data_IF_575747205984
#
_entry.id   IF_575747205984
#
_cell.length_a   1.000
_cell.length_b   1.000
_cell.length_c   1.000
_cell.angle_alpha   90.00
_cell.angle_beta   90.00
_cell.angle_gamma   90.00
#
_symmetry.space_group_name_H-M   'P 1'
#
loop_
_entity.id
_entity.type
_entity.pdbx_description
1 polymer ?
#
# COMPACT_ATOMS: atom_id res chain seq x y z
N UNK A 1 -48.27 26.22 -1.27
CA UNK A 1 -47.54 26.61 -0.11
C UNK A 1 -46.30 27.23 -0.51
N UNK A 2 -45.90 28.22 -1.43
CA UNK A 2 -44.49 28.86 -1.36
C UNK A 2 -44.03 29.72 0.47
N UNK A 3 -43.17 28.96 0.62
CA UNK A 3 -42.65 29.28 1.68
C UNK A 3 -41.46 30.68 1.19
N UNK A 4 -41.88 31.40 1.23
CA UNK A 4 -41.24 33.17 1.43
C UNK A 4 -39.52 32.91 1.99
N UNK A 5 -38.77 33.30 1.09
CA UNK A 5 -37.54 32.93 1.74
C UNK A 5 -37.47 34.47 1.88
N UNK A 6 -36.82 34.93 3.28
CA UNK A 6 -36.76 36.70 3.17
C UNK A 6 -35.05 36.74 3.00
N UNK A 7 -34.70 37.53 2.99
CA UNK A 7 -33.37 38.46 2.84
C UNK A 7 -33.00 38.74 4.10
N UNK A 8 -31.54 38.62 4.36
CA UNK A 8 -30.58 39.16 5.43
C UNK A 8 -29.58 39.81 5.01
N UNK A 9 -29.02 40.97 5.25
CA UNK A 9 -27.92 40.84 5.16
C UNK A 9 -26.99 40.69 6.46
N UNK A 10 -25.50 40.00 5.57
CA UNK A 10 -24.41 39.52 6.52
C UNK A 10 -22.69 40.05 6.34
N UNK A 11 -21.88 40.06 7.09
CA UNK A 11 -21.02 40.11 7.28
C UNK A 11 -19.76 39.23 6.38
N UNK A 12 -19.00 38.89 5.46
CA UNK A 12 -18.55 37.86 5.57
C UNK A 12 -16.67 37.84 6.28
N UNK A 13 -16.80 37.62 7.37
CA UNK A 13 -16.11 37.08 8.39
C UNK A 13 -14.65 36.08 7.93
N UNK A 14 -15.11 35.51 7.44
CA UNK A 14 -13.59 34.58 7.00
C UNK A 14 -14.25 33.64 5.68
N UNK A 15 -13.54 33.76 5.01
CA UNK A 15 -13.23 32.49 3.74
C UNK A 15 -12.70 31.20 3.99
N UNK A 16 -13.60 30.21 4.02
CA UNK A 16 -12.51 29.04 4.66
C UNK A 16 -12.50 28.26 3.45
N UNK A 17 -11.31 27.49 3.44
CA UNK A 17 -10.89 26.00 2.60
C UNK A 17 -10.67 24.77 2.75
N UNK A 18 -11.84 24.50 2.87
CA UNK A 18 -12.66 22.94 3.26
C UNK A 18 -11.81 21.78 2.84
N UNK A 19 -10.78 22.57 1.68
CA UNK A 19 -10.09 20.88 0.80
C UNK A 19 -11.07 20.46 0.44
N UNK A 20 -12.66 21.04 0.09
CA UNK A 20 -13.62 19.91 -0.85
C UNK A 20 -13.88 21.27 -1.72
N UNK A 21 -14.05 20.88 -2.87
CA UNK A 21 -14.70 22.03 -3.54
C UNK A 21 -15.99 22.06 -3.69
N UNK A 22 -16.36 21.06 -3.32
CA UNK A 22 -18.58 20.76 -3.86
C UNK A 22 -18.50 21.58 -2.62
N UNK A 23 -18.06 21.36 -1.43
CA UNK A 23 -18.49 22.62 -0.49
C UNK A 23 -18.19 24.09 -0.31
N UNK A 24 -17.00 23.99 -1.24
CA UNK A 24 -16.86 25.41 -0.96
C UNK A 24 -17.11 26.25 -1.87
N UNK A 25 -17.65 25.55 -3.17
CA UNK A 25 -18.40 26.38 -4.52
C UNK A 25 -19.58 26.85 -4.54
N UNK A 26 -19.94 25.66 -3.23
CA UNK A 26 -21.62 25.69 -2.94
C UNK A 26 -22.47 26.23 -1.62
N UNK A 27 -21.67 26.23 -0.69
CA UNK A 27 -21.66 26.27 0.53
C UNK A 27 -21.66 27.48 1.59
N UNK A 28 -22.52 28.04 1.89
CA UNK A 28 -22.11 29.45 2.81
C UNK A 28 -22.68 28.95 4.43
N UNK A 29 -21.89 29.06 5.11
CA UNK A 29 -21.79 29.05 6.61
C UNK A 29 -22.33 30.12 7.24
N UNK A 30 -23.40 29.73 8.09
CA UNK A 30 -24.55 30.98 8.76
C UNK A 30 -24.12 30.48 10.05
N UNK A 31 -24.39 31.46 10.87
CA UNK A 31 -25.10 31.37 12.10
C UNK A 31 -27.04 30.44 12.31
N UNK A 32 -26.60 29.36 12.67
CA UNK A 32 -28.10 28.70 12.50
C UNK A 32 -29.70 29.77 13.05
N UNK A 33 -29.21 30.62 13.82
CA UNK A 33 -30.13 32.19 13.99
C UNK A 33 -30.05 32.48 12.73
N UNK A 34 -29.59 33.21 12.20
CA UNK A 34 -29.27 33.57 10.78
C UNK A 34 -29.95 32.87 9.75
N UNK A 35 -29.65 31.74 10.04
CA UNK A 35 -30.21 30.21 8.72
C UNK A 35 -31.94 30.29 8.76
N UNK A 36 -32.46 30.31 9.87
CA UNK A 36 -33.35 29.97 10.85
C UNK A 36 -34.57 31.33 10.41
N UNK A 37 -34.19 32.50 10.73
CA UNK A 37 -34.52 33.56 10.04
C UNK A 37 -34.61 33.85 8.43
N UNK A 38 -34.09 33.50 7.76
CA UNK A 38 -33.92 33.54 6.12
C UNK A 38 -35.05 32.44 5.29
N UNK A 39 -34.97 31.36 6.43
CA UNK A 39 -35.77 29.97 5.72
C UNK A 39 -37.32 30.11 6.30
N UNK A 40 -37.62 30.82 7.17
CA UNK A 40 -38.21 31.14 8.27
C UNK A 40 -39.52 29.16 9.12
N UNK A 41 -37.89 29.09 9.26
CA UNK A 41 -37.97 27.58 10.00
C UNK A 41 -37.28 27.74 11.31
N UNK A 42 -38.41 28.03 12.33
CA UNK A 42 -37.49 28.36 13.49
C UNK A 42 -36.90 27.02 14.28
N UNK A 43 -37.82 26.22 14.32
CA UNK A 43 -36.80 24.66 14.92
C UNK A 43 -37.04 23.44 13.97
N UNK A 44 -36.64 23.78 12.80
CA UNK A 44 -36.04 22.66 11.91
C UNK A 44 -34.53 22.43 11.71
N UNK A 45 -34.24 21.49 11.90
CA UNK A 45 -32.86 21.19 11.46
C UNK A 45 -32.69 19.80 10.43
N UNK A 46 -31.73 19.77 9.72
CA UNK A 46 -31.56 18.73 8.55
C UNK A 46 -31.13 17.59 9.19
N UNK A 47 -29.65 17.74 9.69
CA UNK A 47 -28.98 16.84 10.59
C UNK A 47 -28.38 17.70 11.90
N UNK A 48 -28.16 16.50 12.89
CA UNK A 48 -27.46 16.97 14.23
C UNK A 48 -26.44 15.82 14.12
N UNK A 49 -25.31 16.60 14.75
CA UNK A 49 -23.47 15.94 14.63
C UNK A 49 -23.46 15.93 16.41
N UNK A 50 -23.28 14.62 16.91
CA UNK A 50 -23.01 14.61 18.35
C UNK A 50 -21.64 13.68 18.50
N UNK A 51 -20.77 13.84 19.28
CA UNK A 51 -20.01 13.35 20.14
C UNK A 51 -20.34 11.75 20.18
N UNK A 52 -19.59 10.62 20.08
CA UNK A 52 -19.09 9.14 21.09
C UNK A 52 -19.65 9.52 22.57
N UNK A 53 -19.47 10.04 23.24
CA UNK A 53 -19.28 10.32 24.25
C UNK A 53 -20.86 11.12 24.89
N UNK A 54 -21.39 11.58 24.17
CA UNK A 54 -22.80 12.21 24.53
C UNK A 54 -23.13 11.09 25.34
N UNK A 55 -24.22 11.47 26.54
CA UNK A 55 -25.26 10.39 26.88
C UNK A 55 -26.45 9.75 26.13
N UNK A 56 -26.37 8.86 25.97
CA UNK A 56 -27.96 8.37 24.99
C UNK A 56 -28.75 9.27 24.60
N UNK A 57 -28.90 10.08 23.44
CA UNK A 57 -30.05 10.84 22.82
C UNK A 57 -31.06 10.35 22.47
N UNK A 58 -32.35 10.80 23.58
CA UNK A 58 -33.56 10.24 23.36
C UNK A 58 -33.93 9.61 21.73
N UNK A 59 -34.61 9.03 21.41
CA UNK A 59 -34.73 8.46 19.44
C UNK A 59 -35.75 9.17 19.34
N UNK A 60 -35.34 10.55 18.75
CA UNK A 60 -36.24 11.33 18.06
C UNK A 60 -37.00 11.16 16.95
N UNK A 61 -38.54 10.90 17.38
CA UNK A 61 -39.15 10.15 16.56
C UNK A 61 -39.18 10.65 15.02
N UNK A 62 -39.26 10.13 14.02
CA UNK A 62 -39.03 10.25 12.48
C UNK A 62 -37.18 10.59 12.13
N UNK A 63 -36.41 10.12 13.46
CA UNK A 63 -34.54 10.41 12.89
C UNK A 63 -34.31 9.35 12.78
N UNK A 64 -33.24 9.67 11.92
CA UNK A 64 -32.71 8.17 11.24
C UNK A 64 -31.01 8.45 12.08
N UNK A 65 -30.79 7.30 12.95
CA UNK A 65 -29.04 7.58 13.52
C UNK A 65 -28.35 6.87 12.16
N UNK A 66 -26.97 7.54 11.94
CA UNK A 66 -26.52 7.11 10.79
C UNK A 66 -25.04 7.24 11.56
N UNK A 67 -24.48 6.04 11.99
CA UNK A 67 -22.98 5.95 12.34
C UNK A 67 -22.19 6.39 11.35
N UNK A 68 -20.58 6.93 11.76
CA UNK A 68 -19.17 7.20 10.80
C UNK A 68 -19.71 5.88 9.74
N UNK A 69 -19.33 4.84 10.37
CA UNK A 69 -19.25 3.76 9.18
C UNK A 69 -20.09 3.70 7.55
N UNK A 70 -21.40 4.08 8.27
CA UNK A 70 -22.39 4.51 7.40
C UNK A 70 -22.04 5.90 6.40
N UNK A 71 -21.25 6.54 7.04
CA UNK A 71 -20.84 8.17 6.14
C UNK A 71 -19.86 7.19 5.34
N UNK A 72 -18.86 6.65 5.80
CA UNK A 72 -17.87 6.18 4.88
C UNK A 72 -17.94 5.25 4.30
N UNK A 73 -19.11 3.95 3.94
CA UNK A 73 -19.10 2.94 3.41
C UNK A 73 -19.16 3.04 1.75
N UNK A 74 -19.62 4.10 1.19
CA UNK A 74 -18.76 4.23 -0.35
C UNK A 74 -17.48 4.34 -0.89
N UNK A 75 -16.82 5.12 0.23
CA UNK A 75 -15.15 5.20 0.39
C UNK A 75 -15.16 3.55 0.22
N UNK A 76 -15.55 2.94 1.17
CA UNK A 76 -15.04 1.19 1.56
C UNK A 76 -15.45 0.80 0.27
N UNK A 77 -16.42 0.60 -0.09
CA UNK A 77 -16.57 -0.31 -1.53
C UNK A 77 -15.73 0.22 -2.14
N UNK A 78 -15.20 1.86 -2.73
CA UNK A 78 -14.06 1.82 -3.92
C UNK A 78 -13.10 1.21 -3.71
N UNK A 79 -12.77 1.22 -2.16
CA UNK A 79 -11.14 0.74 -1.61
C UNK A 79 -11.08 -1.23 -1.60
N UNK A 80 -12.39 -1.58 -1.69
CA UNK A 80 -12.59 -3.19 -2.00
C UNK A 80 -12.54 -3.47 -3.20
N UNK A 81 -13.27 -2.65 -4.45
CA UNK A 81 -13.33 -2.43 -5.47
C UNK A 81 -11.70 -2.17 -6.13
N UNK A 82 -11.29 -1.85 -6.12
CA UNK A 82 -9.47 -1.60 -6.43
C UNK A 82 -8.30 -2.55 -5.43
N UNK A 83 -8.56 -3.04 -4.17
CA UNK A 83 -8.12 -4.25 -3.87
C UNK A 83 -7.78 -5.24 -5.07
N UNK A 84 -8.37 -5.99 -5.70
CA UNK A 84 -7.95 -6.55 -6.83
C UNK A 84 -7.10 -6.18 -7.50
N UNK A 85 -6.97 -4.81 -8.42
CA UNK A 85 -6.34 -3.93 -9.37
C UNK A 85 -4.96 -4.01 -8.36
N UNK A 86 -4.63 -3.37 -6.90
CA UNK A 86 -3.48 -2.87 -6.47
C UNK A 86 -2.68 -4.84 -6.42
N UNK A 87 -3.98 -6.13 -5.47
CA UNK A 87 -2.97 -7.48 -5.73
C UNK A 87 -2.59 -7.58 -7.07
N UNK A 88 -3.32 -7.44 -8.10
CA UNK A 88 -2.27 -7.77 -9.67
C UNK A 88 -1.41 -7.55 -10.05
N UNK A 89 -1.25 -5.70 -9.58
CA UNK A 89 0.21 -5.32 -9.98
C UNK A 89 1.46 -5.51 -8.87
N UNK A 90 1.09 -5.93 -7.56
CA UNK A 90 2.05 -6.77 -6.78
C UNK A 90 2.24 -7.48 -6.71
N UNK A 91 1.37 -8.70 -7.51
CA UNK A 91 1.82 -10.13 -8.03
C UNK A 91 3.06 -9.79 -9.22
N UNK A 92 2.37 -8.92 -10.41
CA UNK A 92 3.42 -8.58 -11.37
C UNK A 92 4.66 -8.20 -11.19
N UNK A 93 4.45 -6.97 -10.31
CA UNK A 93 5.91 -6.79 -9.40
C UNK A 93 6.90 -7.76 -9.03
N UNK A 94 5.78 -8.91 -8.03
CA UNK A 94 6.76 -9.26 -7.75
C UNK A 94 7.70 -10.68 -8.34
N UNK A 95 6.74 -11.07 -9.42
CA UNK A 95 7.22 -11.98 -10.71
C UNK A 95 8.68 -11.60 -11.32
N UNK A 96 8.57 -10.09 -11.67
CA UNK A 96 9.46 -9.54 -12.31
C UNK A 96 10.75 -9.37 -11.74
N UNK A 97 10.95 -8.90 -10.11
CA UNK A 97 11.21 -9.04 -9.43
C UNK A 97 12.46 -10.34 -9.04
N UNK A 98 11.32 -11.43 -9.00
CA UNK A 98 11.68 -13.00 -9.09
C UNK A 98 12.43 -13.62 -10.23
N UNK A 99 11.86 -12.86 -11.19
CA UNK A 99 12.74 -13.02 -12.76
C UNK A 99 14.08 -12.82 -12.59
N UNK A 100 14.05 -11.45 -12.23
CA UNK A 100 15.36 -11.06 -12.43
C UNK A 100 16.61 -11.21 -11.20
N UNK A 101 16.14 -11.52 -9.88
CA UNK A 101 16.90 -12.11 -9.06
C UNK A 101 17.40 -13.41 -9.71
N UNK A 102 16.75 -14.31 -10.25
CA UNK A 102 16.79 -15.91 -10.83
C UNK A 102 18.01 -15.65 -12.22
N UNK A 103 17.87 -14.51 -12.81
CA UNK A 103 18.80 -14.62 -13.74
C UNK A 103 20.16 -14.17 -13.46
N UNK A 104 20.13 -13.58 -12.43
CA UNK A 104 21.38 -13.01 -12.03
C UNK A 104 22.30 -14.27 -10.87
N UNK A 105 21.26 -14.97 -10.06
CA UNK A 105 21.33 -16.44 -9.19
C UNK A 105 22.03 -16.99 -10.30
N UNK A 106 21.22 -17.53 -11.66
CA UNK A 106 21.33 -18.27 -12.39
C UNK A 106 23.01 -18.12 -13.13
N UNK A 107 23.46 -17.16 -13.39
CA UNK A 107 24.89 -16.14 -14.10
C UNK A 107 25.84 -16.48 -13.16
N UNK A 108 25.36 -16.15 -11.54
CA UNK A 108 26.47 -16.30 -10.67
C UNK A 108 26.32 -17.79 -10.40
N UNK A 109 25.98 -18.87 -10.64
CA UNK A 109 26.24 -20.12 -10.57
C UNK A 109 26.75 -20.59 -11.50
N UNK A 110 26.36 -20.52 -12.72
CA UNK A 110 27.38 -20.66 -14.20
C UNK A 110 28.36 -20.36 -13.96
N UNK A 111 28.99 -19.22 -13.49
CA UNK A 111 30.66 -18.67 -13.21
C UNK A 111 31.06 -19.47 -12.13
N UNK A 112 30.49 -20.10 -11.19
CA UNK A 112 31.19 -20.73 -10.17
C UNK A 112 31.24 -22.32 -10.65
N UNK A 113 31.30 -22.59 -11.96
CA UNK A 113 30.50 -24.33 -12.47
C UNK A 113 31.93 -24.83 -11.80
N UNK A 114 33.17 -24.30 -12.24
CA UNK A 114 34.44 -25.02 -12.05
C UNK A 114 34.42 -25.14 -10.65
N UNK A 115 34.61 -24.48 -10.03
CA UNK A 115 34.64 -24.40 -7.91
C UNK A 115 33.37 -25.57 -7.52
N UNK A 116 32.40 -25.63 -8.24
CA UNK A 116 31.53 -26.93 -8.31
C UNK A 116 32.12 -28.13 -8.24
N UNK A 117 32.44 -28.60 -9.28
CA UNK A 117 32.62 -29.05 -9.78
C UNK A 117 34.04 -30.32 -8.92
N UNK A 118 34.61 -28.98 -8.78
CA UNK A 118 36.21 -29.45 -7.55
C UNK A 118 35.74 -29.96 -6.36
N UNK A 119 34.78 -28.85 -5.57
CA UNK A 119 33.95 -29.45 -4.56
C UNK A 119 33.42 -30.96 -4.72
N UNK A 120 32.67 -31.38 -5.79
CA UNK A 120 32.18 -32.45 -5.90
C UNK A 120 32.95 -34.19 -6.07
N UNK A 121 34.22 -33.34 -6.73
CA UNK A 121 35.42 -34.16 -7.06
C UNK A 121 36.35 -34.55 -5.58
N UNK A 122 36.13 -34.11 -4.69
CA UNK A 122 36.60 -33.89 -3.41
C UNK A 122 35.41 -34.87 -3.15
N UNK A 123 34.64 -35.11 -3.20
CA UNK A 123 33.97 -36.29 -2.54
C UNK A 123 32.46 -35.56 -1.62
N UNK A 124 32.03 -33.97 -2.00
CA UNK A 124 31.24 -33.56 -1.49
C UNK A 124 30.09 -33.72 -2.22
N UNK A 125 28.75 -34.33 -1.25
CA UNK A 125 27.51 -34.85 -1.82
C UNK A 125 26.90 -33.88 -2.52
N UNK A 126 26.03 -34.07 -3.74
CA UNK A 126 25.08 -33.01 -4.54
C UNK A 126 24.30 -32.36 -3.73
N UNK A 127 23.83 -32.84 -2.40
CA UNK A 127 22.93 -32.12 -1.61
C UNK A 127 23.43 -31.23 -1.24
N UNK A 128 24.84 -31.04 -0.28
CA UNK A 128 25.49 -30.43 -0.03
C UNK A 128 25.52 -29.18 -0.57
N UNK A 129 26.26 -29.28 -1.64
CA UNK A 129 26.33 -28.16 -2.65
C UNK A 129 25.10 -27.52 -2.82
N UNK A 130 23.87 -27.80 -3.65
CA UNK A 130 22.75 -27.56 -3.36
C UNK A 130 22.40 -26.07 -1.95
N UNK A 131 22.66 -27.18 -1.02
CA UNK A 131 22.34 -26.38 0.23
C UNK A 131 23.19 -25.13 0.36
N UNK A 132 24.55 -25.40 0.26
CA UNK A 132 25.74 -24.27 0.12
C UNK A 132 24.90 -22.86 -0.77
N UNK A 133 24.75 -23.04 -2.02
CA UNK A 133 24.67 -21.92 -3.01
C UNK A 133 23.12 -21.30 -2.34
N UNK A 134 21.91 -22.31 -1.63
CA UNK A 134 20.93 -22.04 -1.10
C UNK A 134 20.76 -21.34 -0.24
N UNK A 135 22.23 -21.61 1.04
CA UNK A 135 22.15 -20.01 2.08
C UNK A 135 22.58 -19.19 1.42
N UNK A 136 24.08 -19.68 0.57
CA UNK A 136 24.14 -17.83 0.33
C UNK A 136 23.19 -17.58 -0.28
N UNK A 137 22.46 -17.85 -1.10
CA UNK A 137 21.14 -16.96 -1.24
C UNK A 137 20.35 -16.34 -0.44
N UNK A 138 19.97 -17.49 0.90
CA UNK A 138 19.29 -16.90 1.81
C UNK A 138 20.36 -15.81 2.72
N UNK A 139 21.63 -15.73 3.09
CA UNK A 139 22.02 -14.38 3.29
C UNK A 139 21.97 -13.60 2.58
N UNK A 140 22.42 -13.75 1.20
CA UNK A 140 22.12 -12.08 0.46
C UNK A 140 20.65 -11.88 0.62
N UNK A 141 19.49 -12.42 0.46
CA UNK A 141 18.32 -12.19 1.11
C UNK A 141 18.05 -11.14 2.27
N UNK A 142 18.88 -11.94 3.33
CA UNK A 142 18.91 -11.23 4.66
C UNK A 142 19.61 -9.66 4.29
N UNK A 143 20.74 -9.59 4.07
CA UNK A 143 21.58 -8.68 3.51
C UNK A 143 20.66 -7.54 2.73
N UNK A 144 20.11 -8.36 1.69
CA UNK A 144 19.03 -7.01 0.68
C UNK A 144 17.63 -6.44 2.19
N UNK A 145 17.31 -7.33 2.53
CA UNK A 145 16.12 -6.87 3.68
C UNK A 145 16.71 -5.70 4.68
N UNK A 146 17.98 -5.79 5.22
CA UNK A 146 18.74 -5.05 6.26
C UNK A 146 18.47 -4.00 5.53
N UNK A 147 19.33 -4.20 4.24
CA UNK A 147 19.61 -2.70 3.56
C UNK A 147 18.48 -2.03 3.02
N UNK A 148 17.41 -2.54 2.80
CA UNK A 148 16.01 -1.97 2.59
C UNK A 148 15.40 -1.33 3.43
N UNK A 149 15.62 -1.77 4.76
CA UNK A 149 15.05 -1.03 6.02
C UNK A 149 15.82 0.08 6.01
N UNK A 150 17.15 0.13 6.21
CA UNK A 150 18.15 1.45 6.28
C UNK A 150 17.79 2.23 5.18
N UNK A 151 17.48 1.72 4.00
CA UNK A 151 17.64 2.59 3.01
C UNK A 151 16.32 3.83 2.86
N UNK A 152 15.25 2.54 3.12
CA UNK A 152 13.66 2.99 2.75
C UNK A 152 12.69 3.47 4.21
N UNK A 153 13.73 2.60 5.01
CA UNK A 153 12.77 2.95 6.48
C UNK A 153 12.79 4.40 6.51
N UNK A 154 13.90 5.28 6.74
CA UNK A 154 13.63 6.93 6.92
C UNK A 154 12.62 7.69 5.79
N UNK A 155 12.80 7.06 4.77
CA UNK A 155 12.19 7.48 3.45
C UNK A 155 10.48 7.47 3.45
N UNK A 156 10.44 6.18 4.21
CA UNK A 156 8.48 5.56 4.63
C UNK A 156 8.27 6.69 5.74
N UNK A 157 9.34 6.68 6.80
CA UNK A 157 8.96 7.38 8.12
C UNK A 157 8.75 9.28 7.56
N UNK A 158 9.69 9.89 6.84
CA UNK A 158 9.51 11.29 6.32
C UNK A 158 7.89 10.92 5.57
N UNK A 159 7.92 10.86 4.90
CA UNK A 159 6.37 10.56 3.59
C UNK A 159 5.35 10.37 4.93
N UNK A 160 5.07 9.16 5.93
CA UNK A 160 3.78 9.12 6.82
C UNK A 160 3.90 10.20 7.68
N UNK A 161 5.26 11.34 8.45
CA UNK A 161 4.67 12.55 8.70
C UNK A 161 4.37 13.50 7.57
N UNK A 162 4.67 13.95 6.27
CA UNK A 162 4.43 15.26 5.70
C UNK A 162 3.77 14.65 4.54
N UNK A 163 3.44 13.44 4.51
CA UNK A 163 2.15 12.92 3.17
C UNK A 163 2.97 12.96 2.13
N UNK A 164 2.47 12.44 0.67
CA UNK A 164 3.03 12.76 -0.86
C UNK A 164 1.95 13.77 -1.19
N UNK A 165 2.64 14.97 -1.56
CA UNK A 165 1.62 15.42 -2.31
C UNK A 165 1.22 15.32 -3.37
N UNK A 166 0.14 15.55 -3.96
CA UNK A 166 -0.28 15.11 -5.45
C UNK A 166 -0.11 16.24 -6.41
N UNK A 167 0.40 15.74 -7.60
CA UNK A 167 0.62 16.50 -8.49
C UNK A 167 -0.70 16.99 -9.30
N UNK A 168 -2.02 17.38 -8.78
CA UNK A 168 -3.03 17.44 -9.60
C UNK A 168 -4.10 17.93 -8.41
N UNK A 169 -4.42 18.58 -8.50
CA UNK A 169 -5.71 19.50 -7.50
C UNK A 169 -6.91 18.41 -8.08
N UNK A 170 -7.21 17.36 -7.18
CA UNK A 170 -8.38 16.67 -7.40
C UNK A 170 -9.60 17.55 -7.07
N UNK A 171 -9.68 18.36 -5.84
CA UNK A 171 -10.71 19.34 -5.83
C UNK A 171 -11.48 20.30 -6.87
N UNK A 172 -10.35 20.38 -7.72
CA UNK A 172 -11.61 20.52 -9.19
C UNK A 172 -12.29 19.97 -9.76
N UNK A 173 -12.03 18.74 -10.11
CA UNK A 173 -12.52 17.76 -10.01
C UNK A 173 -14.21 17.75 -8.92
N UNK A 174 -14.60 18.25 -8.30
CA UNK A 174 -15.63 17.58 -7.61
C UNK A 174 -15.24 16.19 -6.65
N UNK A 175 -13.84 15.73 -6.29
CA UNK A 175 -14.02 14.82 -5.61
C UNK A 175 -13.10 15.26 -4.18
N UNK A 176 -13.75 14.64 -3.55
CA UNK A 176 -13.11 14.76 -2.03
C UNK A 176 -11.94 13.86 -1.31
N UNK A 177 -10.56 14.53 -2.52
CA UNK A 177 -9.45 13.65 -1.94
C UNK A 177 -8.37 15.61 -1.58
N UNK A 178 -7.82 14.83 -0.22
CA UNK A 178 -6.79 15.57 0.37
C UNK A 178 -5.84 16.01 -0.63
N UNK A 179 -5.45 16.85 -0.72
CA UNK A 179 -3.77 17.61 -1.75
C UNK A 179 -3.00 17.04 -1.25
N UNK A 180 -2.72 16.28 -0.07
CA UNK A 180 -2.12 15.30 0.38
C UNK A 180 -2.17 14.03 0.84
N UNK A 181 -1.44 12.65 0.06
CA UNK A 181 -2.10 11.55 0.55
C UNK A 181 -1.14 11.05 1.85
N UNK A 182 -1.66 10.30 2.74
CA UNK A 182 -0.98 10.09 3.98
C UNK A 182 -0.83 8.38 4.11
N UNK A 183 0.38 7.88 3.49
CA UNK A 183 0.88 6.55 3.78
C UNK A 183 0.67 5.91 5.01
N UNK A 184 -0.72 4.89 4.97
CA UNK A 184 -0.90 3.97 6.46
C UNK A 184 0.26 2.79 6.01
N UNK A 185 1.24 2.74 6.22
CA UNK A 185 2.29 1.57 6.83
C UNK A 185 1.40 0.43 8.15
N UNK A 186 1.12 -0.53 7.77
CA UNK A 186 0.93 -1.44 8.41
C UNK A 186 1.87 -2.50 8.57
N UNK A 187 2.71 -2.83 10.31
CA UNK A 187 3.72 -3.36 10.62
C UNK A 187 3.89 -4.74 9.92
N UNK A 188 2.57 -5.21 9.95
CA UNK A 188 1.94 -6.63 9.57
C UNK A 188 2.14 -7.24 7.90
N UNK A 189 2.06 -5.99 7.43
CA UNK A 189 1.82 -5.86 5.40
C UNK A 189 3.40 -6.22 5.71
N UNK A 190 4.42 -4.74 5.91
CA UNK A 190 5.67 -4.99 6.23
C UNK A 190 6.20 -5.82 6.02
N UNK A 191 6.20 -6.77 7.66
CA UNK A 191 6.68 -8.11 7.80
C UNK A 191 6.10 -9.35 7.07
N UNK A 192 5.14 -9.36 6.24
CA UNK A 192 4.58 -10.33 5.30
C UNK A 192 5.09 -10.34 4.13
N UNK A 193 5.27 -9.17 3.58
CA UNK A 193 5.89 -8.64 2.39
C UNK A 193 7.73 -9.17 2.78
N UNK A 194 8.15 -9.10 3.65
CA UNK A 194 9.37 -9.57 3.65
C UNK A 194 9.49 -10.68 3.81
N UNK A 195 8.85 -11.49 4.41
CA UNK A 195 9.00 -12.86 4.47
C UNK A 195 8.69 -14.07 3.29
N UNK A 196 6.97 -13.41 2.59
CA UNK A 196 7.23 -13.97 1.05
C UNK A 196 8.64 -13.48 0.12
N UNK A 197 8.92 -12.08 0.09
CA UNK A 197 10.27 -12.04 -0.85
C UNK A 197 11.39 -13.11 -0.02
N UNK A 198 11.56 -13.08 1.16
CA UNK A 198 12.50 -14.09 1.28
C UNK A 198 12.40 -15.42 0.85
N UNK A 199 10.74 -16.21 1.28
CA UNK A 199 10.51 -17.01 0.69
C UNK A 199 10.90 -17.26 -0.89
N UNK A 200 10.18 -16.62 -2.01
CA UNK A 200 10.72 -16.57 -3.11
C UNK A 200 12.49 -16.42 -3.36
N UNK A 201 13.13 -16.28 -2.87
CA UNK A 201 14.63 -15.49 -2.73
C UNK A 201 15.26 -17.14 -2.81
N UNK A 202 14.67 -17.77 -1.84
CA UNK A 202 15.16 -19.04 -1.09
C UNK A 202 14.81 -20.22 -2.72
N UNK A 203 13.44 -19.81 -3.02
CA UNK A 203 12.89 -20.72 -4.05
C UNK A 203 13.70 -20.40 -5.35
N UNK A 204 13.76 -19.50 -5.75
CA UNK A 204 14.37 -18.92 -6.99
C UNK A 204 16.03 -19.50 -6.98
N UNK A 205 16.75 -19.30 -5.93
CA UNK A 205 18.07 -19.85 -5.08
C UNK A 205 18.58 -21.18 -5.48
N UNK A 206 17.24 -21.82 -5.33
CA UNK A 206 17.74 -23.19 -4.75
C UNK A 206 17.22 -24.18 -6.63
N UNK A 207 16.04 -23.62 -7.45
CA UNK A 207 16.42 -23.90 -8.28
C UNK A 207 16.92 -24.27 -9.86
N UNK A 208 18.21 -23.17 -9.73
CA UNK A 208 19.06 -23.06 -10.30
C UNK A 208 20.68 -23.74 -9.75
N UNK A 209 20.26 -23.59 -8.23
CA UNK A 209 21.80 -24.61 -7.73
C UNK A 209 21.14 -26.69 -8.26
N UNK A 210 20.01 -26.72 -7.68
CA UNK A 210 19.85 -28.07 -7.92
C UNK A 210 19.73 -28.49 -9.52
N UNK A 211 19.75 -27.72 -10.06
CA UNK A 211 20.22 -28.12 -11.86
C UNK A 211 21.90 -28.37 -11.91
N UNK A 212 22.40 -27.49 -11.50
CA UNK A 212 23.79 -27.32 -11.56
C UNK A 212 24.46 -29.08 -10.88
N UNK A 213 23.67 -28.84 -9.80
CA UNK A 213 24.36 -30.17 -8.84
C UNK A 213 24.04 -31.35 -9.40
N UNK A 214 23.46 -31.57 -10.91
CA UNK A 214 23.35 -33.02 -11.03
C UNK A 214 24.10 -32.67 -11.99
N UNK A 215 24.75 -32.03 -12.60
CA UNK A 215 25.88 -32.56 -13.94
C UNK A 215 26.87 -33.44 -12.92
N UNK A 216 27.59 -34.13 -14.17
CA UNK A 216 28.69 -35.00 -13.89
C UNK A 216 29.83 -33.86 -13.26
N UNK A 217 30.68 -34.07 -12.53
CA UNK A 217 31.93 -33.60 -11.96
C UNK A 217 33.09 -33.08 -13.50
N UNK A 218 33.17 -33.94 -13.95
CA UNK A 218 34.34 -34.16 -15.07
C UNK A 218 33.72 -32.99 -16.21
N UNK A 219 32.39 -32.85 -16.26
CA UNK A 219 31.80 -32.39 -17.31
C UNK A 219 31.79 -30.71 -16.61
N UNK A 220 31.55 -30.68 -15.24
CA UNK A 220 31.69 -29.12 -15.23
C UNK A 220 32.91 -28.50 -14.95
N UNK A 221 34.00 -29.77 -14.48
CA UNK A 221 35.53 -29.31 -14.68
C UNK A 221 36.44 -28.67 -15.84
N UNK A 222 35.84 -29.48 -16.77
CA UNK A 222 35.72 -30.00 -18.57
C UNK A 222 35.22 -28.23 -19.23
N UNK A 223 34.55 -27.67 -18.71
CA UNK A 223 33.83 -26.40 -18.98
C UNK A 223 32.31 -26.65 -19.59
N UNK A 224 32.16 -27.78 -20.24
CA UNK A 224 30.82 -28.54 -20.93
C UNK A 224 29.88 -28.05 -20.54
N UNK A 225 29.07 -26.69 -21.37
CA UNK A 225 28.05 -26.79 -20.80
C UNK A 225 26.56 -28.28 -21.40
N UNK A 226 26.39 -28.78 -20.12
CA UNK A 226 25.33 -29.86 -20.59
C UNK A 226 23.96 -28.97 -21.34
N UNK A 227 23.88 -29.06 -22.65
CA UNK A 227 22.90 -28.73 -22.80
C UNK A 227 22.06 -29.82 -22.87
N UNK A 228 20.41 -29.16 -22.17
CA UNK A 228 19.25 -30.14 -22.06
C UNK A 228 19.09 -31.49 -21.68
#
# INVERSE_FOLDING_TARGET
NSKAYDAAEGEIIHIMDSGNFKIDMGHIWISIEMARKILSMPDESSYIVYDQGTEEIEDIDSWIKRDVEYLVRDMKAIIEQDRPNAIMIYIILLSLAAMGIFNAQTLSIFRRKKEIGTLMALGMKKRTVVLLFTIEGALNAILAIFLTIILFGPLLYYFNLNGIPLPIDYSDMGLIISKTLMPVYSPILLIATAIIVFIILLVVSYIPSRRISRMHPVDAIRGKTALW
#
